data_IF_757944004448
#
_entry.id   IF_757944004448
#
_cell.length_a   1.000
_cell.length_b   1.000
_cell.length_c   1.000
_cell.angle_alpha   90.00
_cell.angle_beta   90.00
_cell.angle_gamma   90.00
#
_symmetry.space_group_name_H-M   'P 1'
#
loop_
_entity.id
_entity.type
_entity.pdbx_description
1 polymer ?
#
# COMPACT_ATOMS: atom_id res chain seq x y z
N UNK A 1 -5.54 -19.80 -11.86
CA UNK A 1 -6.15 -19.98 -10.37
C UNK A 1 -4.41 -19.76 -9.81
N UNK A 2 -4.18 -18.93 -9.11
CA UNK A 2 -3.42 -19.06 -7.59
C UNK A 2 -3.41 -20.20 -6.52
N UNK A 3 -2.89 -20.70 -6.15
CA UNK A 3 -2.73 -21.60 -5.37
C UNK A 3 -2.05 -21.35 -3.69
N UNK A 4 -1.84 -19.96 -3.79
CA UNK A 4 -1.19 -19.29 -2.71
C UNK A 4 -2.36 -18.27 -2.34
N UNK A 5 -2.54 -17.90 -1.16
CA UNK A 5 -3.72 -16.68 -0.30
C UNK A 5 -2.13 -15.20 -0.82
N UNK A 6 -2.74 -14.52 -1.12
CA UNK A 6 -2.11 -12.78 -1.28
C UNK A 6 -2.10 -12.60 -0.50
N UNK A 7 -1.42 -11.75 -0.30
CA UNK A 7 -1.34 -10.00 0.47
C UNK A 7 -1.30 -9.14 -0.16
N UNK A 8 -1.98 -8.07 0.85
CA UNK A 8 -1.72 -6.67 0.13
C UNK A 8 -1.30 -5.72 1.35
N UNK A 9 -0.51 -5.15 1.49
CA UNK A 9 -0.20 -3.84 2.55
C UNK A 9 -0.41 -2.41 2.46
N UNK A 10 -1.03 -1.83 2.79
CA UNK A 10 -1.44 -0.39 2.48
C UNK A 10 -1.93 0.30 3.54
N UNK A 11 -2.37 1.46 3.51
CA UNK A 11 -2.61 2.17 4.64
C UNK A 11 -1.84 3.94 4.76
N UNK A 12 -0.67 3.83 4.19
CA UNK A 12 0.51 4.98 4.37
C UNK A 12 -0.21 6.18 3.48
N UNK A 13 -0.99 7.02 4.46
CA UNK A 13 -1.72 8.15 3.82
C UNK A 13 -0.55 9.57 4.53
N UNK A 14 0.03 10.40 4.13
CA UNK A 14 0.62 11.40 4.81
C UNK A 14 -0.38 12.79 4.05
N UNK A 15 -1.08 13.49 4.90
CA UNK A 15 -1.49 14.50 4.24
C UNK A 15 -1.76 16.21 5.33
N UNK A 16 -2.28 16.57 5.20
CA UNK A 16 -1.94 17.79 5.86
C UNK A 16 -1.59 18.19 7.68
N UNK A 17 -2.23 17.02 8.21
CA UNK A 17 -2.41 16.70 9.05
C UNK A 17 -1.17 16.14 9.86
N UNK A 18 -0.53 15.35 9.06
CA UNK A 18 0.77 14.06 9.08
C UNK A 18 1.85 14.38 8.49
N UNK A 19 1.84 15.70 7.84
CA UNK A 19 3.46 15.64 7.42
C UNK A 19 4.85 16.05 8.03
N UNK A 20 4.49 16.70 9.15
CA UNK A 20 6.26 17.48 9.66
C UNK A 20 6.67 16.11 10.90
N UNK A 21 8.02 15.80 10.94
CA UNK A 21 8.73 15.11 11.99
C UNK A 21 9.84 15.94 12.63
N UNK A 22 9.53 16.18 13.99
CA UNK A 22 10.89 17.53 14.61
C UNK A 22 11.75 16.50 15.16
N UNK A 23 12.88 16.87 15.05
CA UNK A 23 14.10 16.39 15.80
C UNK A 23 14.92 17.16 16.28
N UNK A 24 16.21 16.50 16.69
CA UNK A 24 17.23 17.29 17.43
C UNK A 24 18.79 16.30 16.76
N UNK A 25 19.49 16.74 16.51
CA UNK A 25 20.99 16.23 16.43
C UNK A 25 21.95 17.09 17.37
N UNK A 26 21.66 18.22 17.91
CA UNK A 26 22.14 18.72 19.42
C UNK A 26 21.05 19.18 20.31
N UNK A 27 21.16 20.64 20.07
CA UNK A 27 20.75 21.59 21.16
C UNK A 27 19.36 22.34 20.12
N UNK A 28 19.40 22.30 18.83
CA UNK A 28 18.64 22.65 17.93
C UNK A 28 17.55 22.03 17.33
N UNK A 29 16.33 22.46 17.74
CA UNK A 29 15.34 21.33 16.89
C UNK A 29 15.17 21.92 15.20
N UNK A 30 14.86 20.80 14.80
CA UNK A 30 15.13 20.47 12.92
C UNK A 30 13.76 19.78 13.16
N UNK A 31 13.12 20.61 12.06
CA UNK A 31 11.71 20.07 11.15
C UNK A 31 12.24 19.40 9.96
N UNK A 32 11.51 17.81 9.48
CA UNK A 32 11.56 17.35 8.62
C UNK A 32 10.27 17.54 8.18
N UNK A 33 10.17 17.73 6.39
CA UNK A 33 8.28 17.81 5.82
C UNK A 33 8.40 16.87 4.92
N UNK A 34 7.82 15.80 5.07
CA UNK A 34 7.17 14.39 4.58
C UNK A 34 6.06 14.75 3.75
N UNK A 35 6.39 15.06 2.35
CA UNK A 35 5.09 15.51 1.11
C UNK A 35 4.18 14.81 1.78
N UNK A 36 2.89 15.39 1.63
CA UNK A 36 1.62 14.72 1.57
C UNK A 36 1.70 13.90 0.13
N UNK A 37 0.92 12.66 0.54
CA UNK A 37 0.58 11.63 -0.38
C UNK A 37 0.05 10.29 0.10
N UNK A 38 -0.30 9.47 -1.07
CA UNK A 38 -0.01 7.81 -0.48
C UNK A 38 0.85 7.09 -1.13
N UNK A 39 1.45 5.92 -0.13
CA UNK A 39 3.18 5.58 -0.29
C UNK A 39 2.37 4.19 -0.03
N UNK A 40 3.86 3.58 -0.27
CA UNK A 40 3.73 1.86 -0.30
C UNK A 40 4.63 2.13 1.18
N UNK A 41 4.94 1.05 2.10
CA UNK A 41 5.58 0.99 3.16
C UNK A 41 7.04 1.24 2.56
N UNK A 42 7.65 0.63 1.70
CA UNK A 42 9.23 1.62 1.11
C UNK A 42 8.96 2.76 0.62
N UNK A 43 8.15 3.13 -0.11
CA UNK A 43 8.29 4.58 -0.65
C UNK A 43 8.54 5.86 0.62
N UNK A 44 7.49 5.34 1.38
CA UNK A 44 7.29 5.83 3.12
C UNK A 44 8.47 6.25 3.58
N UNK A 45 9.29 4.84 3.61
CA UNK A 45 10.52 4.86 4.33
C UNK A 45 11.64 5.94 3.59
N UNK A 46 11.68 5.85 2.53
CA UNK A 46 12.59 6.60 1.54
C UNK A 46 12.37 8.39 1.49
N UNK A 47 11.09 8.32 1.51
CA UNK A 47 10.56 9.74 1.73
C UNK A 47 10.79 10.25 3.14
N UNK A 48 11.06 9.37 4.09
CA UNK A 48 11.26 9.98 5.56
C UNK A 48 12.63 10.76 5.72
N UNK A 49 13.65 9.49 5.04
CA UNK A 49 15.00 9.21 4.88
C UNK A 49 15.44 10.55 4.62
N UNK A 50 15.10 11.37 2.73
CA UNK A 50 15.29 11.83 2.31
C UNK A 50 14.63 12.88 3.01
N UNK A 51 13.62 13.54 3.72
CA UNK A 51 12.78 14.35 4.44
C UNK A 51 14.02 15.02 5.58
N UNK A 52 14.25 13.61 6.41
CA UNK A 52 15.30 13.92 7.40
C UNK A 52 16.56 14.22 7.34
N UNK A 53 16.70 13.62 6.12
CA UNK A 53 18.48 14.28 5.65
C UNK A 53 18.85 15.75 5.07
N UNK A 54 17.56 16.28 4.56
CA UNK A 54 17.20 17.13 3.93
C UNK A 54 17.40 18.13 4.81
N UNK A 55 16.69 18.22 6.09
CA UNK A 55 16.72 19.18 6.93
C UNK A 55 17.35 18.44 8.15
N UNK A 56 18.13 17.97 8.59
CA UNK A 56 19.45 17.29 9.74
C UNK A 56 20.92 17.43 8.93
N UNK A 57 21.71 17.69 9.55
CA UNK A 57 23.06 17.73 9.02
C UNK A 57 23.87 16.13 9.05
N UNK A 58 23.10 15.21 9.10
CA UNK A 58 23.42 13.70 9.27
C UNK A 58 22.42 12.89 8.24
N UNK A 59 23.04 12.06 7.54
CA UNK A 59 22.44 10.87 6.85
C UNK A 59 21.78 10.29 7.50
N UNK A 60 20.20 10.22 7.61
CA UNK A 60 18.82 9.36 7.92
C UNK A 60 19.09 7.97 6.92
N UNK A 61 19.16 6.73 7.18
CA UNK A 61 18.52 5.36 7.02
C UNK A 61 17.26 5.43 7.58
N UNK A 62 16.30 4.85 6.91
CA UNK A 62 14.77 4.01 7.06
C UNK A 62 14.55 2.95 6.43
N UNK A 63 14.76 1.71 7.42
CA UNK A 63 14.48 0.84 6.90
C UNK A 63 13.08 0.04 7.45
N UNK A 64 12.80 -1.08 6.93
CA UNK A 64 11.90 -1.31 6.80
C UNK A 64 11.51 -3.10 7.47
N UNK A 65 11.18 -3.50 8.18
CA UNK A 65 10.62 -4.93 8.56
C UNK A 65 9.41 -5.50 8.19
N UNK A 66 9.05 -5.41 6.47
CA UNK A 66 8.11 -6.52 6.37
C UNK A 66 7.04 -7.31 7.25
N UNK A 67 7.83 -8.41 7.92
CA UNK A 67 7.32 -9.28 8.59
C UNK A 67 6.65 -8.41 9.79
N UNK A 68 7.58 -7.80 10.78
CA UNK A 68 6.75 -7.20 12.01
C UNK A 68 5.91 -5.46 11.35
N UNK A 69 6.23 -5.05 9.89
CA UNK A 69 5.23 -4.47 9.27
C UNK A 69 5.95 -2.79 10.12
N UNK A 70 7.21 -2.46 10.64
CA UNK A 70 7.91 -1.56 11.64
C UNK A 70 8.88 -1.25 10.92
N UNK A 71 9.02 0.28 10.63
CA UNK A 71 10.11 1.15 10.55
C UNK A 71 11.11 1.46 11.19
N UNK A 72 12.49 1.66 11.45
CA UNK A 72 13.34 1.68 11.97
C UNK A 72 14.32 3.19 11.14
N UNK A 73 14.43 4.17 12.20
CA UNK A 73 14.82 5.28 11.62
C UNK A 73 16.10 5.45 12.45
N UNK A 74 17.25 5.24 11.12
CA UNK A 74 18.77 5.21 12.29
C UNK A 74 19.59 6.60 11.15
N UNK A 75 20.81 7.33 11.76
CA UNK A 75 21.80 7.62 11.39
C UNK A 75 22.93 7.46 11.96
N UNK A 76 24.30 7.82 11.40
CA UNK A 76 25.28 7.85 12.28
C UNK A 76 25.77 8.17 13.75
N UNK A 77 25.76 9.44 14.16
CA UNK A 77 25.21 9.61 15.36
C UNK A 77 23.68 9.83 16.26
N UNK A 78 24.25 10.25 17.07
CA UNK A 78 22.63 10.11 18.15
C UNK A 78 21.87 11.36 17.76
N UNK A 79 20.16 11.03 17.77
CA UNK A 79 19.70 12.02 17.07
C UNK A 79 18.16 11.93 18.27
N UNK A 80 17.72 12.55 18.44
CA UNK A 80 16.05 12.64 18.91
C UNK A 80 15.30 13.18 18.03
N UNK A 81 13.60 12.28 18.14
CA UNK A 81 12.69 12.02 17.65
C UNK A 81 11.78 13.16 18.60
N UNK A 82 11.23 14.29 18.37
CA UNK A 82 10.65 14.86 19.27
C UNK A 82 9.22 14.76 19.01
N UNK A 83 8.41 13.29 18.99
CA UNK A 83 6.96 13.41 19.01
C UNK A 83 5.83 14.42 19.97
N UNK A 84 6.52 14.53 20.84
CA UNK A 84 6.03 14.89 22.28
C UNK A 84 6.44 16.60 22.92
N UNK A 85 7.43 16.90 22.43
CA UNK A 85 7.88 18.10 22.69
C UNK A 85 7.88 19.13 21.46
N UNK A 86 8.21 18.86 20.64
CA UNK A 86 8.62 19.45 18.96
C UNK A 86 7.38 20.33 18.46
N UNK A 87 7.75 21.09 17.53
CA UNK A 87 6.88 22.48 17.28
C UNK A 87 5.80 21.73 16.36
N UNK A 88 5.69 21.32 16.10
CA UNK A 88 4.87 20.56 15.02
C UNK A 88 4.03 19.24 15.47
N UNK A 89 4.25 18.66 16.91
CA UNK A 89 3.80 16.93 16.94
C UNK A 89 2.55 16.79 16.67
N UNK A 90 1.90 17.99 16.83
CA UNK A 90 0.13 17.80 16.70
C UNK A 90 -0.01 17.30 14.81
N UNK A 91 0.79 17.90 14.36
CA UNK A 91 1.12 17.13 12.51
C UNK A 91 1.76 16.03 12.02
N UNK A 92 2.24 15.49 13.21
CA UNK A 92 3.32 14.54 12.90
C UNK A 92 2.84 13.14 12.63
N UNK A 93 2.99 12.14 11.69
CA UNK A 93 2.92 10.98 11.13
C UNK A 93 3.07 10.16 12.16
N UNK A 94 3.78 10.30 13.66
CA UNK A 94 4.11 9.23 14.83
C UNK A 94 3.71 7.45 14.59
N UNK A 95 1.84 8.09 14.73
CA UNK A 95 1.13 7.24 14.67
C UNK A 95 0.72 6.13 12.85
N UNK A 96 1.22 6.60 11.93
CA UNK A 96 1.15 5.74 10.43
C UNK A 96 2.55 4.89 10.58
N UNK A 97 3.60 5.92 10.87
CA UNK A 97 5.03 5.14 11.09
C UNK A 97 5.38 3.89 12.27
N UNK A 98 4.22 4.13 13.07
CA UNK A 98 3.95 2.87 14.15
C UNK A 98 5.01 3.64 15.52
N UNK A 99 5.52 5.05 15.47
CA UNK A 99 5.78 5.25 16.67
C UNK A 99 4.96 5.91 17.45
N UNK A 100 4.94 6.14 19.14
CA UNK A 100 3.88 6.87 19.97
C UNK A 100 3.94 8.09 19.57
N UNK A 101 3.40 8.97 20.95
CA UNK A 101 3.77 10.23 20.73
C UNK A 101 4.75 10.98 22.00
N UNK A 102 5.58 10.09 22.54
CA UNK A 102 6.24 10.29 23.54
C UNK A 102 7.69 10.73 22.32
N UNK A 103 9.04 11.72 23.24
CA UNK A 103 10.17 11.91 22.30
C UNK A 103 10.98 10.18 22.78
N UNK A 104 11.50 10.18 21.58
CA UNK A 104 12.88 9.26 21.51
C UNK A 104 13.97 9.98 21.29
N UNK A 105 14.77 9.29 22.60
CA UNK A 105 16.56 9.80 23.40
C UNK A 105 16.93 9.42 23.17
N UNK A 106 19.01 9.96 23.09
CA UNK A 106 19.88 8.94 23.65
C UNK A 106 20.61 7.86 22.91
N UNK A 107 19.85 7.60 21.72
CA UNK A 107 20.42 6.49 20.51
C UNK A 107 20.64 7.37 19.16
N UNK A 108 20.82 6.27 18.19
CA UNK A 108 21.22 6.29 17.08
C UNK A 108 20.49 5.41 16.12
N UNK A 109 19.40 5.12 16.58
CA UNK A 109 18.41 4.06 16.10
C UNK A 109 17.38 3.60 16.99
N UNK A 110 16.19 4.06 16.33
CA UNK A 110 15.11 3.84 16.56
C UNK A 110 13.95 2.94 15.81
N UNK A 111 13.37 1.93 16.59
CA UNK A 111 12.40 1.57 16.22
C UNK A 111 11.00 0.99 16.35
N UNK A 112 9.88 1.90 15.50
CA UNK A 112 8.53 1.71 15.75
C UNK A 112 7.50 0.32 16.07
N UNK A 113 6.40 0.31 16.40
CA UNK A 113 5.53 -0.71 16.45
C UNK A 113 4.77 -1.07 15.42
N UNK A 114 3.96 -2.23 15.24
CA UNK A 114 3.35 -2.75 13.97
C UNK A 114 2.59 -1.29 13.28
N UNK A 115 2.92 -1.28 12.02
CA UNK A 115 1.97 -0.30 11.45
C UNK A 115 1.37 -0.76 10.19
N UNK A 116 0.47 0.30 9.41
CA UNK A 116 0.11 -0.01 8.02
C UNK A 116 -1.21 -1.43 8.18
N UNK A 117 -1.95 -1.52 7.50
CA UNK A 117 -3.06 -2.47 7.19
C UNK A 117 -2.67 -3.38 6.57
N UNK A 118 -2.87 -4.96 6.46
CA UNK A 118 -3.17 -6.13 5.88
C UNK A 118 -3.84 -6.21 5.04
N UNK A 119 -4.52 -6.44 4.17
CA UNK A 119 -5.29 -7.82 3.31
C UNK A 119 -5.10 -8.90 2.68
N UNK A 120 -5.41 -9.69 3.27
CA UNK A 120 -5.37 -11.47 2.55
C UNK A 120 -6.39 -11.88 2.69
N UNK A 121 -7.47 -12.48 1.55
CA UNK A 121 -8.32 -13.08 1.17
C UNK A 121 -8.21 -14.80 2.14
N UNK A 122 -9.72 -14.78 2.39
CA UNK A 122 -10.14 -15.95 3.18
C UNK A 122 -10.06 -17.00 2.50
N UNK A 123 -10.06 -17.26 0.82
CA UNK A 123 -9.71 -17.88 -0.19
C UNK A 123 -9.01 -17.82 -0.86
N UNK A 124 -8.15 -18.54 -1.78
CA UNK A 124 -7.50 -17.99 -2.77
C UNK A 124 -8.08 -17.46 -4.24
N UNK A 125 -7.85 -16.73 -4.82
CA UNK A 125 -8.87 -15.48 -5.69
C UNK A 125 -8.66 -16.23 -6.58
N UNK A 126 -9.78 -15.75 -7.77
CA UNK A 126 -10.26 -16.51 -8.85
C UNK A 126 -9.92 -15.77 -9.89
N UNK A 127 -9.67 -16.09 -10.84
CA UNK A 127 -9.41 -15.27 -12.27
C UNK A 127 -7.96 -14.57 -12.26
N UNK A 128 -7.54 -15.24 -11.50
CA UNK A 128 -6.07 -14.56 -10.95
C UNK A 128 -5.15 -14.93 -12.52
N UNK A 129 -4.74 -13.77 -12.90
CA UNK A 129 -3.44 -13.25 -14.01
C UNK A 129 -2.28 -12.67 -13.51
N UNK A 130 -1.13 -13.12 -13.43
CA UNK A 130 0.17 -12.19 -12.66
C UNK A 130 0.70 -11.32 -13.80
N UNK A 131 0.95 -10.44 -13.25
CA UNK A 131 1.92 -9.18 -14.08
C UNK A 131 2.90 -9.56 -15.15
N UNK A 132 3.51 -11.04 -15.05
CA UNK A 132 4.37 -11.58 -15.80
C UNK A 132 3.78 -11.62 -16.98
N UNK A 133 2.27 -11.90 -17.01
CA UNK A 133 0.90 -12.83 -17.99
C UNK A 133 0.90 -11.70 -18.70
N UNK A 134 0.01 -10.24 -18.38
CA UNK A 134 -0.33 -9.35 -18.90
C UNK A 134 0.67 -7.83 -19.06
N UNK A 135 0.87 -7.81 -20.06
CA UNK A 135 1.45 -6.72 -20.28
C UNK A 135 1.03 -5.42 -21.41
N UNK A 136 0.53 -4.63 -21.35
CA UNK A 136 0.28 -3.32 -22.08
C UNK A 136 0.61 -2.04 -21.88
N UNK A 137 -0.23 -0.87 -22.99
CA UNK A 137 0.47 0.21 -23.12
C UNK A 137 -0.96 1.29 -22.30
N UNK A 138 -0.45 1.93 -21.60
CA UNK A 138 -1.10 2.86 -20.71
C UNK A 138 -1.55 4.06 -22.04
N UNK A 139 -3.00 4.33 -22.28
CA UNK A 139 -3.19 5.26 -23.22
C UNK A 139 -3.25 5.16 -24.78
N UNK A 140 -2.85 3.55 -24.94
CA UNK A 140 -2.44 3.68 -26.75
C UNK A 140 -3.85 3.83 -27.72
N UNK A 141 -3.64 4.41 -28.63
CA UNK A 141 -4.61 4.54 -29.60
C UNK A 141 -4.23 3.64 -30.76
N UNK A 142 -5.29 2.88 -31.24
CA UNK A 142 -5.00 2.35 -32.54
C UNK A 142 -5.79 3.40 -33.76
N UNK A 143 -5.16 4.15 -34.69
CA UNK A 143 -5.64 4.72 -35.68
C UNK A 143 -5.74 3.88 -36.96
N UNK A 144 -6.60 3.44 -37.53
CA UNK A 144 -7.00 2.68 -38.89
C UNK A 144 -7.26 4.04 -39.74
N UNK A 145 -6.31 4.26 -40.67
CA UNK A 145 -6.64 4.76 -41.97
C UNK A 145 -7.23 3.95 -43.19
N UNK A 146 -7.99 4.98 -43.89
CA UNK A 146 -9.02 4.37 -44.72
C UNK A 146 -8.39 3.43 -46.34
N UNK A 147 -6.73 3.21 -46.19
CA UNK A 147 -6.39 2.21 -46.80
C UNK A 147 -5.62 1.05 -46.06
N UNK A 148 -6.00 1.12 -45.14
CA UNK A 148 -5.39 -0.03 -44.36
C UNK A 148 -4.54 0.13 -43.67
N UNK A 149 -3.42 1.01 -43.22
CA UNK A 149 -2.51 1.14 -42.29
C UNK A 149 -2.80 1.28 -41.01
N UNK A 150 -2.21 0.71 -39.90
CA UNK A 150 -2.76 0.52 -38.87
C UNK A 150 -1.72 1.59 -38.26
N UNK A 151 -1.66 2.46 -37.91
CA UNK A 151 -0.93 3.15 -36.76
C UNK A 151 -1.20 2.84 -35.05
N UNK A 152 0.03 2.76 -34.49
CA UNK A 152 0.04 2.54 -32.97
C UNK A 152 0.38 3.80 -32.25
N UNK A 153 -0.19 4.90 -32.16
CA UNK A 153 0.22 5.60 -30.50
C UNK A 153 0.15 5.03 -29.76
N UNK A 154 1.24 4.39 -29.34
CA UNK A 154 1.89 4.09 -28.06
C UNK A 154 2.93 5.05 -27.22
N UNK A 155 1.74 6.46 -26.49
CA UNK A 155 2.78 6.75 -25.19
C UNK A 155 3.60 5.86 -24.33
N UNK A 156 4.72 6.12 -24.14
CA UNK A 156 5.67 6.05 -23.60
C UNK A 156 5.66 5.19 -22.19
N UNK A 157 5.52 3.84 -22.50
CA UNK A 157 5.80 2.71 -21.70
C UNK A 157 4.54 1.58 -21.29
N UNK A 158 5.77 0.50 -21.14
CA UNK A 158 4.68 -0.62 -21.42
C UNK A 158 4.65 -1.27 -19.70
N UNK A 159 3.23 -1.47 -19.33
CA UNK A 159 3.35 -1.60 -18.16
C UNK A 159 2.25 -3.14 -17.73
N UNK A 160 2.72 -3.25 -16.47
CA UNK A 160 2.30 -4.43 -16.12
C UNK A 160 0.87 -4.58 -15.91
N UNK A 161 -0.09 -5.74 -15.76
CA UNK A 161 -1.44 -5.95 -14.87
C UNK A 161 -1.66 -6.87 -14.47
N UNK A 162 -2.47 -6.65 -13.60
CA UNK A 162 -3.03 -8.16 -13.01
C UNK A 162 -4.27 -8.26 -12.93
N UNK A 163 -4.74 -9.34 -12.70
CA UNK A 163 -6.50 -9.37 -12.48
C UNK A 163 -6.42 -10.26 -11.77
N UNK A 164 -7.64 -10.48 -11.09
CA UNK A 164 -8.37 -11.15 -10.05
C UNK A 164 -9.68 -10.71 -9.07
N UNK A 165 -10.15 -12.12 -8.82
CA UNK A 165 -11.48 -11.71 -8.66
C UNK A 165 -11.82 -12.42 -7.08
N UNK A 166 -11.70 -11.82 -5.64
CA UNK A 166 -12.14 -12.21 -4.35
C UNK A 166 -13.51 -13.14 -4.37
N UNK A 167 -13.83 -13.89 -4.05
CA UNK A 167 -14.62 -14.78 -3.94
C UNK A 167 -14.86 -15.60 -2.84
N UNK A 168 -16.37 -15.57 -2.57
CA UNK A 168 -16.65 -16.63 -0.97
C UNK A 168 -15.79 -15.47 0.05
N UNK A 169 -15.93 -13.88 0.42
CA UNK A 169 -15.73 -13.65 1.23
C UNK A 169 -16.98 -13.57 2.03
N UNK A 170 -16.57 -14.25 3.31
CA UNK A 170 -17.60 -14.43 4.65
C UNK A 170 -17.34 -14.30 5.56
N UNK A 171 -18.10 -13.81 7.01
CA UNK A 171 -17.79 -13.97 8.27
C UNK A 171 -17.80 -14.84 9.26
N UNK A 172 -17.94 -15.85 8.31
CA UNK A 172 -18.39 -17.68 8.63
C UNK A 172 -17.40 -17.75 8.94
N UNK A 173 -17.19 -18.96 9.67
CA UNK A 173 -15.95 -19.82 9.65
C UNK A 173 -16.09 -21.41 9.16
N UNK A 174 -16.42 -21.74 7.92
CA UNK A 174 -16.56 -22.60 7.00
C UNK A 174 -15.75 -23.80 7.10
N UNK A 175 -14.66 -23.41 8.08
CA UNK A 175 -13.40 -24.30 8.01
C UNK A 175 -12.58 -24.47 6.81
N UNK A 176 -11.63 -25.17 6.48
CA UNK A 176 -10.50 -25.59 5.45
C UNK A 176 -11.35 -25.96 4.27
N UNK A 177 -11.28 -24.93 2.85
CA UNK A 177 -9.88 -24.15 2.88
C UNK A 177 -9.79 -22.81 3.20
N UNK A 178 -10.94 -22.03 3.75
CA UNK A 178 -11.39 -20.82 3.74
C UNK A 178 -10.47 -20.72 5.26
N UNK A 179 -9.69 -19.17 5.31
CA UNK A 179 -9.40 -19.21 6.80
C UNK A 179 -10.11 -18.62 7.56
N UNK A 180 -10.80 -18.82 9.05
CA UNK A 180 -11.37 -18.27 9.73
C UNK A 180 -10.58 -16.89 9.87
N UNK A 181 -12.34 -16.24 9.45
CA UNK A 181 -12.17 -14.41 9.68
C UNK A 181 -13.68 -13.83 9.75
N UNK A 182 -13.68 -13.39 10.98
CA UNK A 182 -15.19 -13.07 11.65
C UNK A 182 -15.30 -11.56 10.98
N UNK A 183 -14.17 -11.27 10.41
CA UNK A 183 -14.58 -9.67 10.01
C UNK A 183 -13.67 -9.69 8.38
N UNK A 184 -14.29 -10.67 7.93
CA UNK A 184 -13.42 -10.65 6.51
C UNK A 184 -14.40 -9.50 5.78
N UNK A 185 -15.67 -9.00 5.79
CA UNK A 185 -16.02 -8.58 5.04
C UNK A 185 -15.98 -6.88 5.41
N UNK A 186 -15.86 -6.79 6.63
CA UNK A 186 -15.28 -5.98 6.71
C UNK A 186 -13.81 -5.26 6.73
N UNK A 187 -12.44 -5.49 6.56
CA UNK A 187 -11.62 -6.16 5.99
C UNK A 187 -11.62 -5.80 4.82
N UNK A 188 -12.48 -6.35 3.48
CA UNK A 188 -12.69 -6.55 2.53
C UNK A 188 -13.07 -4.83 1.84
N UNK A 189 -13.76 -4.65 2.49
CA UNK A 189 -14.35 -3.00 2.37
C UNK A 189 -13.92 -1.79 2.62
N UNK A 190 -12.98 -2.13 3.86
CA UNK A 190 -11.58 -1.14 4.11
C UNK A 190 -10.68 -1.16 3.25
N UNK A 191 -10.25 -2.19 2.88
CA UNK A 191 -9.29 -2.56 1.27
C UNK A 191 -9.77 -1.73 0.08
N UNK A 192 -11.19 -1.99 -0.07
CA UNK A 192 -11.25 -1.80 -1.43
C UNK A 192 -11.73 0.18 -1.27
N UNK A 193 -11.82 0.27 -0.15
CA UNK A 193 -11.75 1.87 0.07
C UNK A 193 -10.66 2.64 0.05
N UNK A 194 -9.97 2.18 0.52
CA UNK A 194 -8.39 2.69 0.39
C UNK A 194 -8.07 2.52 -1.05
N UNK A 195 -8.84 0.89 -2.18
CA UNK A 195 -7.90 1.02 -3.53
C UNK A 195 -8.39 1.86 -4.93
N UNK A 196 -10.02 2.26 -3.79
CA UNK A 196 -10.70 3.70 -4.70
C UNK A 196 -9.60 4.63 -5.12
N UNK A 197 -9.24 4.89 -4.22
CA UNK A 197 -8.83 6.50 -3.82
C UNK A 197 -6.83 6.27 -4.58
N UNK A 198 -6.79 5.29 -5.12
CA UNK A 198 -5.79 5.28 -5.62
C UNK A 198 -4.14 5.19 -4.61
N UNK A 199 -4.69 4.96 -3.97
CA UNK A 199 -3.44 4.57 -2.67
C UNK A 199 -2.21 3.08 -3.32
N UNK A 200 -1.30 3.47 -3.01
CA UNK A 200 -0.17 2.42 -4.05
C UNK A 200 -0.59 1.79 -2.41
N UNK A 201 -0.03 0.39 -3.29
CA UNK A 201 -0.20 -1.01 -2.45
C UNK A 201 0.90 -1.61 -2.95
N UNK A 202 1.34 -2.83 -1.55
CA UNK A 202 2.42 -3.80 -1.75
C UNK A 202 1.64 -4.75 -2.15
N UNK A 203 1.58 -5.77 -3.06
CA UNK A 203 0.82 -6.79 -3.60
C UNK A 203 2.10 -8.35 -3.42
N UNK A 204 1.78 -9.07 -2.30
CA UNK A 204 2.46 -10.09 -2.03
C UNK A 204 1.89 -11.48 -2.92
N UNK A 205 2.29 -12.01 -3.94
CA UNK A 205 1.43 -12.97 -4.61
C UNK A 205 1.51 -14.32 -3.95
N UNK A 206 1.86 -14.47 -2.47
CA UNK A 206 2.31 -15.75 -1.27
C UNK A 206 2.71 -14.72 -0.18
N UNK A 207 1.52 -14.35 0.71
CA UNK A 207 1.57 -13.98 2.19
C UNK A 207 2.32 -14.61 3.05
N UNK A 208 2.87 -15.97 2.80
CA UNK A 208 3.96 -16.28 3.60
C UNK A 208 5.57 -16.19 3.25
N UNK A 209 5.91 -15.14 2.02
CA UNK A 209 6.56 -14.54 1.42
C UNK A 209 6.62 -13.02 1.49
N UNK A 210 6.56 -12.82 2.79
CA UNK A 210 6.23 -10.81 2.27
C UNK A 210 7.89 -10.12 1.62
N UNK A 211 8.74 -10.53 1.88
CA UNK A 211 9.88 -10.00 0.93
C UNK A 211 9.59 -9.78 -0.38
N UNK A 212 8.91 -10.88 -1.29
CA UNK A 212 8.51 -10.75 -2.39
C UNK A 212 7.25 -10.44 -3.02
N UNK A 213 7.50 -8.87 -3.36
CA UNK A 213 6.53 -8.01 -3.82
C UNK A 213 6.70 -7.16 -4.84
N UNK A 214 5.49 -6.86 -5.24
CA UNK A 214 5.48 -5.29 -6.64
C UNK A 214 4.73 -4.66 -5.74
N UNK A 215 5.26 -3.22 -6.47
CA UNK A 215 4.17 -2.33 -5.79
C UNK A 215 2.67 -1.58 -7.30
N UNK A 216 1.70 -1.95 -6.79
CA UNK A 216 0.54 -2.09 -7.17
C UNK A 216 -0.31 -0.92 -6.81
N UNK A 217 -1.02 -0.21 -8.08
CA UNK A 217 -2.51 0.47 -7.58
C UNK A 217 -3.55 -0.18 -8.77
N UNK A 218 -4.66 0.18 -7.93
CA UNK A 218 -6.08 -0.16 -8.50
C UNK A 218 -6.55 0.29 -9.60
N UNK A 219 -6.41 -0.11 -10.74
CA UNK A 219 -6.69 0.53 -12.05
C UNK A 219 -8.31 0.32 -12.54
N UNK A 220 -8.90 -0.83 -12.25
CA UNK A 220 -10.43 -0.70 -12.96
C UNK A 220 -10.70 -1.72 -11.56
N UNK A 221 -12.01 -1.96 -11.87
CA UNK A 221 -13.76 -2.64 -11.16
C UNK A 221 -14.34 -2.79 -12.38
N UNK A 222 -15.41 -4.08 -11.94
CA UNK A 222 -16.15 -4.41 -12.92
C UNK A 222 -17.43 -3.00 -12.70
N UNK A 223 -17.30 -1.96 -12.13
CA UNK A 223 -18.12 -1.05 -12.04
C UNK A 223 -17.49 0.28 -12.51
N UNK A 224 -16.26 0.36 -12.41
CA UNK A 224 -15.60 1.59 -12.78
C UNK A 224 -14.17 1.08 -13.63
N UNK A 225 -14.18 1.74 -15.27
CA UNK A 225 -13.00 2.03 -15.70
C UNK A 225 -12.05 2.51 -15.24
N UNK A 226 -12.05 3.26 -14.33
CA UNK A 226 -11.01 4.02 -13.59
C UNK A 226 -11.08 3.99 -12.09
N UNK A 227 -11.53 2.37 -12.16
CA UNK A 227 -11.17 2.05 -10.45
C UNK A 227 -11.74 2.75 -9.51
N UNK A 228 -12.30 3.78 -9.46
CA UNK A 228 -12.77 5.00 -8.43
C UNK A 228 -14.11 4.52 -7.52
N UNK A 229 -14.83 3.62 -7.72
CA UNK A 229 -16.00 3.26 -7.52
C UNK A 229 -16.17 1.02 -7.41
N UNK A 230 -16.62 1.26 -6.23
CA UNK A 230 -16.43 -0.52 -6.08
C UNK A 230 -18.38 -0.76 -5.96
N UNK A 231 -18.55 -2.22 -5.92
CA UNK A 231 -19.86 -2.68 -5.10
C UNK A 231 -19.29 -4.07 -4.76
N UNK A 232 -19.84 -4.24 -3.44
CA UNK A 232 -19.73 -5.75 -3.12
C UNK A 232 -20.90 -6.34 -3.58
N UNK A 233 -20.68 -7.71 -4.33
CA UNK A 233 -21.89 -8.69 -4.66
C UNK A 233 -22.23 -9.45 -3.92
N UNK A 234 -23.69 -10.34 -3.64
CA UNK A 234 -23.68 -11.27 -2.81
C UNK A 234 -23.49 -12.16 -3.86
N UNK A 235 -22.67 -13.78 -3.86
CA UNK A 235 -22.42 -14.46 -3.95
C UNK A 235 -23.46 -15.23 -5.26
N UNK A 236 -24.80 -15.53 -4.63
CA UNK A 236 -25.55 -16.21 -4.82
C UNK A 236 -26.86 -16.24 -3.94
N UNK A 237 -27.76 -16.41 -4.58
CA UNK A 237 -29.20 -16.67 -4.17
C UNK A 237 -29.24 -17.96 -2.91
N UNK A 238 -28.13 -18.74 -3.18
CA UNK A 238 -27.97 -20.24 -2.24
C UNK A 238 -26.17 -20.43 -1.23
N UNK A 239 -26.07 -18.88 -1.21
CA UNK A 239 -24.78 -18.48 -0.08
C UNK A 239 -25.09 -17.07 0.30
N UNK A 240 -26.18 -17.37 1.31
CA UNK A 240 -26.68 -16.00 2.11
C UNK A 240 -24.99 -15.32 3.23
N UNK A 241 -25.08 -14.19 3.18
CA UNK A 241 -23.89 -14.14 3.75
C UNK A 241 -22.46 -13.99 3.06
N UNK A 242 -22.23 -14.62 2.17
CA UNK A 242 -21.03 -14.89 1.53
C UNK A 242 -21.34 -13.76 -0.16
N UNK A 243 -20.24 -13.20 0.21
CA UNK A 243 -20.06 -11.49 -1.05
C UNK A 243 -18.65 -12.61 -2.19
N UNK A 244 -18.80 -11.38 -3.21
CA UNK A 244 -17.55 -11.03 -4.50
C UNK A 244 -17.58 -10.00 -4.86
N UNK A 245 -16.20 -9.75 -5.41
CA UNK A 245 -15.75 -8.17 -5.64
C UNK A 245 -16.34 -7.89 -6.81
N UNK A 246 -16.22 -9.26 -7.98
CA UNK A 246 -15.81 -9.27 -9.58
C UNK A 246 -14.36 -8.96 -9.87
N UNK A 247 -14.03 -8.98 -10.89
CA UNK A 247 -13.09 -8.51 -11.69
C UNK A 247 -12.07 -7.33 -11.32
N UNK A 248 -11.60 -7.36 -10.30
CA UNK A 248 -10.57 -6.17 -9.75
C UNK A 248 -9.27 -6.21 -10.93
N UNK A 249 -8.98 -4.92 -11.53
CA UNK A 249 -7.82 -5.05 -12.62
C UNK A 249 -6.71 -3.98 -11.53
N UNK A 250 -5.57 -4.57 -11.27
CA UNK A 250 -4.61 -3.73 -11.00
C UNK A 250 -2.95 -3.30 -11.85
N UNK A 251 -2.93 -2.15 -11.83
CA UNK A 251 -1.78 -1.59 -12.10
C UNK A 251 -0.20 -2.10 -11.78
N UNK A 252 0.85 -2.71 -12.21
CA UNK A 252 2.52 -2.04 -11.27
C UNK A 252 2.46 -0.65 -11.81
N UNK A 253 3.37 0.03 -10.61
CA UNK A 253 4.13 0.91 -10.66
C UNK A 253 5.47 0.49 -10.93
N UNK A 254 5.41 1.48 -12.30
CA UNK A 254 7.20 1.48 -12.63
C UNK A 254 7.93 2.74 -12.48
#
# INVERSE_FOLDING_TARGET
MIMTKPAFLYGYVINADTTYINFREDIVELTARVKPGRYTFTDLAAEIATAMSLAGNQIYTVTTDRVNRRFTISADNNFEILFDTGSNKGLSPSSIIGFGTMDYTGVNTYTGSTTGKIYSPTFWPQSHTGTKHWKGYKDASIIETGDGDVETFAPSGLVSYMEMEFKFITDLNPGDPWDANENAVDEVLDFLSYAITKGYMEYMENRDTVEEYQTVVLDSTPQSKDGILFKLLPQGSGWPDWYRTGKLVFRERV
#
